data_IF_213259731316
#
_entry.id   IF_213259731316
#
_cell.length_a   1.000
_cell.length_b   1.000
_cell.length_c   1.000
_cell.angle_alpha   90.00
_cell.angle_beta   90.00
_cell.angle_gamma   90.00
#
_symmetry.space_group_name_H-M   'P 1'
#
loop_
_entity.id
_entity.type
_entity.pdbx_description
1 polymer ?
#
# COMPACT_ATOMS: atom_id res chain seq x y z
N UNK A 1 -22.38 11.89 9.05
CA UNK A 1 -21.20 11.87 9.66
C UNK A 1 -21.68 10.19 10.37
N UNK A 2 -22.85 10.12 11.00
CA UNK A 2 -23.97 8.83 12.12
C UNK A 2 -23.41 7.70 11.05
N UNK A 3 -23.77 7.21 9.82
CA UNK A 3 -23.53 6.45 8.92
C UNK A 3 -22.31 5.54 8.66
N UNK A 4 -21.28 6.32 8.11
CA UNK A 4 -19.87 6.11 7.72
C UNK A 4 -19.52 5.39 9.63
N UNK A 5 -19.52 5.88 10.56
CA UNK A 5 -18.96 5.17 11.84
C UNK A 5 -19.92 4.30 12.54
N UNK A 6 -21.19 3.85 11.83
CA UNK A 6 -22.28 2.59 11.34
C UNK A 6 -20.94 1.55 10.94
N UNK A 7 -20.93 2.06 9.94
CA UNK A 7 -20.13 0.90 8.99
C UNK A 7 -19.03 0.57 9.12
N UNK A 8 -18.03 1.31 10.04
CA UNK A 8 -16.64 0.64 10.52
C UNK A 8 -16.93 0.24 11.68
N UNK A 9 -18.00 0.42 12.55
CA UNK A 9 -17.82 -0.92 13.66
C UNK A 9 -18.36 -1.44 13.22
N UNK A 10 -19.68 -1.96 12.10
CA UNK A 10 -19.80 -2.86 11.68
C UNK A 10 -18.14 -3.96 11.10
N UNK A 11 -17.89 -3.44 10.86
CA UNK A 11 -16.41 -3.90 10.05
C UNK A 11 -15.99 -4.38 10.88
N UNK A 12 -15.11 -3.27 11.92
CA UNK A 12 -14.33 -3.74 13.41
C UNK A 12 -14.89 -5.43 13.74
N UNK A 13 -16.68 -5.04 14.35
CA UNK A 13 -16.90 -6.16 14.61
C UNK A 13 -17.09 -7.58 13.78
N UNK A 14 -17.30 -7.27 12.51
CA UNK A 14 -17.19 -8.84 11.81
C UNK A 14 -15.68 -8.77 11.75
N UNK A 15 -14.72 -8.25 11.50
CA UNK A 15 -13.64 -8.36 11.47
C UNK A 15 -12.75 -9.25 13.38
N UNK A 16 -13.32 -9.00 14.24
CA UNK A 16 -13.15 -9.66 15.41
C UNK A 16 -13.34 -10.88 15.50
N UNK A 17 -15.31 -10.74 14.88
CA UNK A 17 -15.91 -12.04 14.86
C UNK A 17 -15.81 -13.38 13.68
N UNK A 18 -15.10 -13.08 13.03
CA UNK A 18 -14.54 -13.52 12.08
C UNK A 18 -13.80 -14.79 12.47
N UNK A 19 -12.13 -14.47 13.14
CA UNK A 19 -11.81 -15.71 13.26
C UNK A 19 -12.30 -16.63 14.19
N UNK A 20 -13.27 -16.26 15.25
CA UNK A 20 -14.13 -17.33 15.89
C UNK A 20 -15.00 -17.83 15.50
N UNK A 21 -15.84 -17.10 14.42
CA UNK A 21 -16.76 -18.08 14.19
C UNK A 21 -16.13 -19.38 12.85
N UNK A 22 -15.25 -18.88 11.93
CA UNK A 22 -14.84 -19.81 10.93
C UNK A 22 -13.75 -21.02 11.92
N UNK A 23 -13.51 -20.64 13.68
CA UNK A 23 -12.50 -21.95 14.19
C UNK A 23 -14.07 -22.98 14.12
N UNK A 24 -15.40 -22.77 13.77
CA UNK A 24 -16.29 -24.00 13.92
C UNK A 24 -16.65 -24.95 12.67
N UNK A 25 -16.17 -24.13 11.55
CA UNK A 25 -16.26 -24.42 10.48
C UNK A 25 -15.16 -25.08 9.61
N UNK A 26 -14.88 -26.80 9.80
CA UNK A 26 -13.71 -27.89 9.54
C UNK A 26 -13.71 -27.82 8.07
N UNK A 27 -14.77 -27.65 7.03
CA UNK A 27 -15.03 -27.33 5.60
C UNK A 27 -13.79 -26.22 5.14
N UNK A 28 -13.53 -25.55 5.75
CA UNK A 28 -12.21 -24.45 5.16
C UNK A 28 -11.15 -24.16 5.68
N UNK A 29 -10.28 -25.10 5.04
CA UNK A 29 -8.60 -24.62 5.51
C UNK A 29 -8.25 -23.51 4.89
N UNK A 30 -7.09 -22.47 5.97
CA UNK A 30 -6.66 -21.59 5.54
C UNK A 30 -7.11 -20.29 5.23
N UNK A 31 -8.40 -20.13 6.18
CA UNK A 31 -9.21 -19.07 6.00
C UNK A 31 -8.57 -18.21 6.17
N UNK A 32 -7.60 -17.79 7.38
CA UNK A 32 -6.87 -16.54 7.89
C UNK A 32 -5.92 -16.37 6.82
N UNK A 33 -5.02 -17.26 6.42
CA UNK A 33 -4.43 -16.75 5.31
C UNK A 33 -5.03 -16.08 4.25
N UNK A 34 -6.24 -16.51 3.46
CA UNK A 34 -6.84 -15.98 2.32
C UNK A 34 -7.36 -14.59 3.46
N UNK A 35 -7.71 -14.20 4.72
CA UNK A 35 -8.07 -12.76 4.60
C UNK A 35 -6.82 -12.10 5.39
N UNK A 36 -5.66 -12.55 5.33
CA UNK A 36 -4.28 -11.72 5.46
C UNK A 36 -3.79 -11.15 4.29
N UNK A 37 -4.27 -11.91 3.08
CA UNK A 37 -4.14 -11.39 1.60
C UNK A 37 -5.01 -10.68 1.72
N UNK A 38 -6.05 -11.18 1.68
CA UNK A 38 -7.45 -9.91 1.67
C UNK A 38 -7.00 -8.36 1.98
N UNK A 39 -6.56 -8.22 3.86
CA UNK A 39 -5.94 -6.71 4.06
C UNK A 39 -5.25 -6.35 3.61
N UNK A 40 -4.03 -7.25 3.18
CA UNK A 40 -3.05 -6.85 2.20
C UNK A 40 -3.20 -5.70 1.34
N UNK A 41 -4.10 -6.60 0.61
CA UNK A 41 -4.51 -6.32 -0.76
C UNK A 41 -5.64 -4.83 -0.72
N UNK A 42 -6.23 -4.95 0.65
CA UNK A 42 -6.80 -3.80 1.04
C UNK A 42 -5.94 -2.60 1.28
N UNK A 43 -5.01 -2.67 1.47
CA UNK A 43 -4.50 -1.45 1.71
C UNK A 43 -3.90 -0.96 0.66
N UNK A 44 -3.55 -1.70 -0.47
CA UNK A 44 -3.12 -1.03 -1.78
C UNK A 44 -4.38 -0.46 -2.43
N UNK A 45 -5.81 -1.32 -2.06
CA UNK A 45 -6.86 -0.93 -2.83
C UNK A 45 -7.02 0.39 -2.22
N UNK A 46 -6.71 0.91 -0.81
CA UNK A 46 -7.01 2.20 -0.16
C UNK A 46 -5.96 2.90 -0.86
N UNK A 47 -4.62 2.86 -1.15
CA UNK A 47 -4.22 4.00 -1.56
C UNK A 47 -4.53 4.18 -3.20
N UNK A 48 -4.99 2.95 -4.04
CA UNK A 48 -5.02 3.71 -5.30
C UNK A 48 -6.58 3.94 -5.19
N UNK A 49 -7.39 4.07 -4.64
CA UNK A 49 -8.73 4.38 -4.56
C UNK A 49 -8.75 5.46 -4.18
N UNK A 50 -7.50 6.37 -3.01
CA UNK A 50 -7.22 7.47 -3.14
C UNK A 50 -6.91 8.03 -4.23
N UNK A 51 -5.63 7.67 -5.03
CA UNK A 51 -5.24 8.37 -6.47
C UNK A 51 -6.46 8.26 -7.43
N UNK A 52 -6.62 6.89 -7.90
CA UNK A 52 -7.70 6.89 -8.77
C UNK A 52 -9.24 7.36 -8.75
N UNK A 53 -9.66 7.10 -7.64
CA UNK A 53 -11.20 7.46 -6.77
C UNK A 53 -11.06 9.20 -6.65
N UNK A 54 -10.42 9.61 -5.97
CA UNK A 54 -10.47 11.25 -5.21
C UNK A 54 -9.59 11.80 -6.14
N UNK A 55 -8.56 11.55 -6.76
CA UNK A 55 -7.38 12.88 -7.71
C UNK A 55 -7.82 12.59 -8.88
N UNK A 56 -8.61 11.47 -9.32
CA UNK A 56 -8.65 11.05 -11.13
C UNK A 56 -7.45 10.36 -11.72
N UNK A 57 -6.32 10.18 -10.89
CA UNK A 57 -5.06 10.07 -11.74
C UNK A 57 -5.35 8.65 -11.79
N UNK A 58 -4.87 8.08 -12.98
CA UNK A 58 -5.14 6.45 -13.71
C UNK A 58 -3.76 6.21 -13.78
N UNK A 59 -3.69 5.73 -12.92
CA UNK A 59 -2.27 4.18 -12.14
C UNK A 59 -2.12 2.93 -12.72
N UNK A 60 -1.89 3.01 -13.17
CA UNK A 60 -1.02 1.12 -13.68
C UNK A 60 -0.14 0.43 -12.92
N UNK A 61 1.05 1.16 -12.54
CA UNK A 61 2.42 0.97 -12.21
C UNK A 61 2.33 1.26 -10.26
N UNK A 62 0.95 0.85 -10.02
CA UNK A 62 0.66 0.08 -8.38
C UNK A 62 1.79 -0.69 -7.83
N UNK A 63 1.40 -1.96 -8.68
CA UNK A 63 1.85 -2.90 -8.45
C UNK A 63 3.87 -3.00 -8.24
N UNK A 64 4.60 -2.09 -8.51
CA UNK A 64 5.52 -1.46 -9.01
C UNK A 64 6.25 -1.06 -7.46
N UNK A 65 5.63 -0.25 -6.24
CA UNK A 65 5.00 0.27 -4.91
C UNK A 65 5.19 -0.89 -3.81
N UNK A 66 4.52 -2.04 -4.35
CA UNK A 66 4.14 -2.68 -3.78
C UNK A 66 5.88 -3.63 -3.74
N UNK A 67 6.33 -3.79 -4.80
CA UNK A 67 7.34 -4.87 -5.29
C UNK A 67 8.60 -3.79 -4.70
N UNK A 68 8.66 -2.55 -4.75
CA UNK A 68 9.78 -1.78 -4.12
C UNK A 68 9.55 -2.01 -2.38
N UNK A 69 8.45 -2.10 -2.05
CA UNK A 69 8.20 -2.59 -0.58
C UNK A 69 8.52 -3.58 -0.04
N UNK A 70 8.10 -4.63 -0.68
CA UNK A 70 8.62 -5.89 -0.68
C UNK A 70 10.23 -6.05 -0.65
N UNK A 71 10.74 -5.77 -1.38
CA UNK A 71 12.14 -5.84 -1.83
C UNK A 71 13.15 -5.34 -0.72
N UNK A 72 12.83 -4.11 -0.95
CA UNK A 72 13.38 -3.42 0.01
C UNK A 72 13.44 -3.50 1.81
N UNK A 73 12.02 -4.13 2.33
CA UNK A 73 12.30 -4.86 3.81
C UNK A 73 12.60 -5.80 3.64
N UNK A 74 12.49 -6.68 2.25
CA UNK A 74 12.65 -8.28 2.78
C UNK A 74 14.94 -8.30 2.36
N UNK A 75 15.05 -7.56 1.17
CA UNK A 75 16.60 -7.50 1.37
C UNK A 75 17.41 -6.85 2.75
N UNK A 76 16.95 -5.66 3.14
CA UNK A 76 17.31 -5.33 4.43
C UNK A 76 17.17 -6.11 5.96
N UNK A 77 16.19 -6.70 5.73
CA UNK A 77 16.23 -8.03 6.98
C UNK A 77 16.80 -8.91 6.58
N UNK A 78 16.94 -10.00 5.38
CA UNK A 78 18.12 -11.07 4.86
C UNK A 78 19.57 -10.87 4.92
N UNK A 79 19.58 -9.40 4.44
CA UNK A 79 21.03 -9.21 3.89
C UNK A 79 21.78 -8.35 4.77
N UNK A 80 21.49 -7.73 5.58
CA UNK A 80 21.59 -6.49 6.68
C UNK A 80 21.32 -7.03 8.39
N UNK A 81 20.70 -8.13 8.39
CA UNK A 81 20.22 -8.84 9.59
C UNK A 81 19.47 -6.95 10.11
N UNK A 82 19.05 -6.09 9.83
CA UNK A 82 18.37 -4.90 10.47
C UNK A 82 16.69 -5.17 10.90
N UNK A 83 16.57 -4.62 11.73
CA UNK A 83 15.15 -4.93 12.33
C UNK A 83 13.79 -4.76 11.18
N UNK A 84 12.76 -5.70 11.38
CA UNK A 84 11.49 -5.66 10.27
C UNK A 84 10.74 -4.88 10.04
N UNK A 85 10.95 -4.11 11.13
CA UNK A 85 9.98 -1.89 11.70
C UNK A 85 11.14 -1.52 10.24
N UNK A 86 12.37 -1.42 10.75
CA UNK A 86 13.26 -0.36 10.00
C UNK A 86 13.30 -0.86 7.99
N UNK A 87 13.18 -2.36 8.23
CA UNK A 87 13.10 -2.41 6.96
C UNK A 87 11.98 -2.00 6.27
N UNK A 88 10.88 -1.96 6.76
CA UNK A 88 9.27 -1.38 6.43
C UNK A 88 9.53 0.35 6.57
N UNK A 89 9.97 0.95 7.03
CA UNK A 89 10.41 2.09 7.19
C UNK A 89 11.04 2.53 5.90
N UNK A 90 12.33 1.99 6.05
CA UNK A 90 13.24 2.29 4.43
C UNK A 90 12.25 1.82 3.26
N UNK A 91 11.50 1.01 3.30
CA UNK A 91 10.81 0.56 2.09
C UNK A 91 10.10 1.90 2.15
N UNK A 92 9.28 2.30 2.69
CA UNK A 92 8.46 3.66 2.62
C UNK A 92 9.24 4.34 1.90
N UNK A 93 10.44 4.84 2.96
CA UNK A 93 11.31 5.96 2.30
C UNK A 93 11.43 6.21 1.02
N UNK A 94 11.99 4.85 0.39
CA UNK A 94 12.50 4.62 -0.96
C UNK A 94 11.54 4.93 -1.83
N UNK A 95 10.03 3.73 -1.40
CA UNK A 95 8.80 4.14 -2.55
C UNK A 95 8.15 6.08 -2.69
N UNK A 96 8.75 6.33 -1.52
CA UNK A 96 8.50 7.95 -1.17
C UNK A 96 8.73 8.60 -2.47
N UNK A 97 10.18 8.27 -2.19
CA UNK A 97 11.26 9.20 -2.92
C UNK A 97 11.23 9.07 -4.52
N UNK A 98 11.03 7.38 -4.68
CA UNK A 98 10.98 7.10 -6.04
C UNK A 98 9.63 7.76 -6.79
N UNK A 99 8.37 7.61 -5.97
CA UNK A 99 6.92 8.46 -6.52
C UNK A 99 7.45 9.58 -6.54
N UNK A 100 8.17 10.63 -5.53
CA UNK A 100 8.40 11.64 -6.09
C UNK A 100 9.38 12.19 -7.70
N UNK A 101 9.95 10.97 -7.44
CA UNK A 101 11.13 11.16 -9.19
C UNK A 101 10.47 11.09 -10.16
N UNK A 102 9.50 9.86 -10.40
CA UNK A 102 8.88 9.43 -11.02
C UNK A 102 7.27 10.55 -11.04
N UNK A 103 7.01 10.41 -10.05
CA UNK A 103 5.74 11.71 -10.22
C UNK A 103 5.63 12.93 -11.04
N UNK A 104 6.98 13.73 -10.41
CA UNK A 104 7.02 15.04 -11.03
C UNK A 104 6.92 14.81 -13.09
N UNK A 105 7.83 14.05 -13.37
CA UNK A 105 7.21 14.24 -14.81
C UNK A 105 6.55 13.43 -15.40
N UNK A 106 5.96 12.40 -15.02
CA UNK A 106 4.63 11.24 -15.04
C UNK A 106 3.21 12.40 -15.11
N UNK A 107 3.28 13.15 -14.38
CA UNK A 107 1.99 14.26 -13.61
C UNK A 107 1.90 15.22 -14.54
N UNK A 108 2.81 15.45 -15.63
CA UNK A 108 2.74 16.55 -16.77
C UNK A 108 1.67 16.20 -17.77
N UNK A 109 1.84 14.64 -17.99
CA UNK A 109 0.97 13.79 -19.02
C UNK A 109 -0.30 13.61 -18.61
N UNK A 110 -1.52 13.44 -19.21
CA UNK A 110 -2.97 13.54 -19.21
C UNK A 110 -3.86 12.14 -19.92
N UNK A 111 -4.84 12.15 -18.98
CA UNK A 111 -5.56 10.67 -19.37
C UNK A 111 -4.67 9.44 -19.93
N UNK A 112 -5.37 8.72 -21.06
CA UNK A 112 -4.37 8.05 -21.42
C UNK A 112 -2.98 7.65 -21.45
N UNK A 113 -2.14 9.09 -21.23
CA UNK A 113 -0.36 9.21 -21.90
C UNK A 113 0.33 9.41 -20.29
N UNK A 114 -0.38 9.60 -18.92
CA UNK A 114 -0.35 9.32 -17.72
C UNK A 114 -0.84 7.65 -17.48
N UNK A 115 -1.73 6.58 -17.99
CA UNK A 115 -1.67 5.77 -17.95
C UNK A 115 -0.25 4.60 -18.44
N UNK A 116 0.07 4.91 -19.70
CA UNK A 116 1.09 4.62 -20.36
C UNK A 116 2.49 4.99 -19.53
N UNK A 117 2.61 6.13 -19.05
CA UNK A 117 3.58 6.49 -18.38
C UNK A 117 3.86 4.91 -16.93
N UNK A 118 2.60 5.31 -16.12
CA UNK A 118 2.51 4.56 -14.60
C UNK A 118 2.68 3.12 -15.40
N UNK A 119 2.34 1.91 -16.33
CA UNK A 119 2.34 1.09 -16.96
C UNK A 119 4.09 0.42 -17.25
N UNK A 120 4.74 1.49 -18.22
CA UNK A 120 5.91 1.56 -18.22
C UNK A 120 6.79 1.96 -17.49
N UNK A 121 6.84 2.42 -16.06
CA UNK A 121 7.17 2.65 -14.94
C UNK A 121 7.24 0.90 -14.35
N UNK A 122 5.79 0.15 -14.02
CA UNK A 122 5.88 -0.48 -13.39
C UNK A 122 6.77 -1.74 -14.54
N UNK A 123 6.98 -2.00 -15.39
CA UNK A 123 7.57 -2.69 -16.69
C UNK A 123 9.37 -2.85 -16.10
N UNK A 124 9.77 -1.13 -15.82
CA UNK A 124 11.16 -1.04 -15.87
C UNK A 124 11.19 -1.97 -14.24
N UNK A 125 10.33 -1.34 -13.59
CA UNK A 125 10.67 -2.15 -11.70
C UNK A 125 10.57 -3.10 -11.89
N UNK A 126 9.81 -4.11 -12.73
CA UNK A 126 9.75 -5.32 -13.44
C UNK A 126 10.66 -6.48 -13.60
N UNK A 127 11.39 -5.20 -14.55
CA UNK A 127 12.55 -5.96 -15.30
C UNK A 127 13.85 -6.04 -13.99
N UNK A 128 14.14 -5.00 -13.07
CA UNK A 128 14.88 -4.80 -12.31
C UNK A 128 14.75 -5.94 -11.45
N UNK A 129 13.67 -5.95 -10.76
CA UNK A 129 13.71 -6.90 -9.83
C UNK A 129 14.03 -8.52 -10.14
N UNK A 130 13.69 -8.81 -11.83
CA UNK A 130 14.02 -10.13 -12.18
C UNK A 130 15.30 -9.82 -12.94
N UNK A 131 16.33 -9.18 -13.20
CA UNK A 131 17.61 -8.88 -14.00
C UNK A 131 18.64 -8.96 -12.85
N UNK A 132 18.19 -7.82 -11.74
CA UNK A 132 19.00 -7.37 -10.75
C UNK A 132 19.01 -8.95 -9.79
N UNK A 133 19.86 -9.73 -10.39
CA UNK A 133 19.65 -11.04 -9.23
C UNK A 133 20.87 -10.69 -8.45
N UNK A 134 21.73 -10.31 -8.33
CA UNK A 134 22.56 -9.96 -7.37
C UNK A 134 22.28 -9.25 -6.11
N UNK A 135 21.12 -8.29 -5.92
CA UNK A 135 20.52 -7.42 -5.53
C UNK A 135 19.22 -8.23 -4.77
N UNK A 136 18.35 -8.74 -5.81
CA UNK A 136 17.14 -9.14 -5.71
C UNK A 136 16.63 -10.84 -5.27
N UNK A 137 17.69 -11.36 -5.63
CA UNK A 137 17.38 -12.56 -5.66
C UNK A 137 16.85 -13.27 -7.17
N UNK A 138 16.96 -12.68 -8.06
CA UNK A 138 15.78 -12.38 -9.36
C UNK A 138 14.51 -12.70 -8.75
N UNK A 139 14.01 -13.79 -10.14
CA UNK A 139 12.61 -14.36 -9.82
C UNK A 139 12.32 -15.45 -8.63
N UNK A 140 13.79 -15.72 -8.34
CA UNK A 140 13.35 -16.82 -6.71
C UNK A 140 13.55 -16.07 -5.30
N UNK A 141 13.88 -14.86 -5.34
CA UNK A 141 13.71 -13.92 -4.16
C UNK A 141 14.47 -14.55 -3.19
N UNK A 142 14.31 -14.20 -1.60
CA UNK A 142 15.03 -14.43 -0.56
C UNK A 142 14.23 -15.56 0.51
N UNK A 143 14.63 -16.43 0.52
CA UNK A 143 14.08 -17.27 1.58
C UNK A 143 14.21 -17.33 3.56
N UNK A 144 15.60 -16.75 3.99
CA UNK A 144 15.80 -16.23 5.03
C UNK A 144 15.06 -15.01 5.50
N UNK A 145 13.98 -14.90 5.27
CA UNK A 145 13.28 -12.85 5.99
C UNK A 145 12.80 -13.45 7.26
N UNK A 146 13.35 -13.13 8.39
CA UNK A 146 12.48 -13.11 9.52
C UNK A 146 11.27 -12.59 9.82
N UNK A 147 10.33 -13.07 10.55
CA UNK A 147 8.92 -12.90 10.59
C UNK A 147 9.18 -11.53 11.45
N UNK A 148 8.10 -10.96 11.38
CA UNK A 148 7.95 -9.13 12.08
C UNK A 148 8.01 -9.60 13.95
N UNK A 149 8.41 -9.09 14.64
CA UNK A 149 8.60 -8.73 15.91
C UNK A 149 8.18 -7.72 16.77
N UNK A 150 7.95 -7.89 18.14
CA UNK A 150 8.13 -6.68 18.48
C UNK A 150 8.47 -7.18 19.92
N UNK A 151 9.81 -6.42 20.30
CA UNK A 151 10.37 -7.04 21.67
C UNK A 151 11.03 -8.22 21.39
N UNK A 152 10.44 -9.68 22.53
CA UNK A 152 10.24 -10.87 22.26
C UNK A 152 9.15 -11.56 21.88
N UNK A 153 8.26 -10.72 21.50
CA UNK A 153 7.13 -11.30 20.44
C UNK A 153 7.17 -11.13 19.04
N UNK A 154 6.96 -12.43 18.37
CA UNK A 154 7.46 -13.29 17.36
C UNK A 154 6.06 -13.06 16.58
N UNK A 155 5.69 -12.57 15.50
CA UNK A 155 3.93 -12.69 14.71
C UNK A 155 4.22 -14.09 14.16
N UNK A 156 4.86 -14.89 14.74
CA UNK A 156 4.57 -16.48 13.95
C UNK A 156 3.41 -17.07 13.67
N UNK A 157 2.56 -17.44 14.54
CA UNK A 157 0.92 -17.45 13.94
C UNK A 157 0.18 -16.73 13.23
N UNK A 158 -0.62 -17.59 12.46
CA UNK A 158 -1.43 -16.90 11.49
C UNK A 158 -2.68 -15.70 12.17
N UNK A 159 -3.35 -15.81 13.22
CA UNK A 159 -3.78 -15.51 14.29
C UNK A 159 -3.44 -14.15 14.35
N UNK A 160 -1.96 -13.99 14.52
CA UNK A 160 -1.37 -12.87 15.49
C UNK A 160 -1.10 -11.88 14.26
N UNK A 161 -0.91 -12.85 13.21
CA UNK A 161 -0.21 -11.82 11.57
C UNK A 161 -1.70 -11.08 11.15
N UNK A 162 -2.84 -12.21 11.61
CA UNK A 162 -3.77 -11.33 10.56
C UNK A 162 -4.46 -10.05 11.77
N UNK A 163 -4.22 -10.01 13.14
CA UNK A 163 -4.12 -9.03 13.86
C UNK A 163 -3.34 -7.72 13.14
N UNK A 164 -2.39 -8.24 13.16
CA UNK A 164 -1.58 -7.01 12.89
C UNK A 164 -1.82 -6.46 11.58
N UNK A 165 -2.23 -7.43 10.53
CA UNK A 165 -2.78 -6.73 9.07
C UNK A 165 -3.72 -6.26 9.44
N UNK A 166 -4.88 -6.38 9.57
CA UNK A 166 -5.71 -5.43 9.96
C UNK A 166 -5.76 -4.55 10.48
N UNK A 167 -5.01 -4.73 11.91
CA UNK A 167 -4.52 -3.35 12.68
C UNK A 167 -4.04 -2.56 11.78
N UNK A 168 -3.46 -2.34 10.92
CA UNK A 168 -2.45 -1.72 9.95
C UNK A 168 -3.66 -1.30 8.90
N UNK A 169 -4.59 -2.00 8.15
CA UNK A 169 -5.92 -1.67 7.55
C UNK A 169 -6.86 -0.46 8.26
N UNK A 170 -7.31 -1.19 9.42
CA UNK A 170 -7.51 -0.02 10.01
C UNK A 170 -7.32 1.62 10.38
N UNK A 171 -5.98 1.18 10.66
CA UNK A 171 -5.35 2.59 11.08
C UNK A 171 -5.00 3.21 9.65
N UNK A 172 -4.87 2.47 8.16
CA UNK A 172 -4.86 3.00 7.35
C UNK A 172 -6.10 3.84 7.08
N UNK A 173 -6.81 3.19 6.87
CA UNK A 173 -8.36 3.44 6.37
C UNK A 173 -8.80 4.96 7.32
N UNK A 174 -8.95 5.09 8.97
CA UNK A 174 -8.74 5.83 9.96
C UNK A 174 -7.76 7.33 8.83
N UNK A 175 -6.83 6.72 8.46
CA UNK A 175 -5.95 8.31 7.88
C UNK A 175 -6.34 8.59 6.81
N UNK A 176 -6.85 7.93 5.91
CA UNK A 176 -7.39 8.51 3.99
C UNK A 176 -8.81 8.77 4.49
N UNK A 177 -9.87 8.14 5.66
CA UNK A 177 -10.96 8.82 5.49
C UNK A 177 -11.06 10.41 6.12
N UNK A 178 -10.09 10.46 7.13
CA UNK A 178 -9.59 11.47 7.97
C UNK A 178 -8.93 12.58 6.57
N UNK A 179 -8.20 12.13 6.15
CA UNK A 179 -7.77 13.48 4.86
C UNK A 179 -8.85 13.36 3.48
N UNK A 180 -9.52 12.63 3.06
CA UNK A 180 -10.55 12.49 2.17
C UNK A 180 -11.82 14.01 2.79
N UNK A 181 -12.12 13.97 4.37
CA UNK A 181 -13.00 15.08 4.97
C UNK A 181 -12.22 16.43 5.15
N UNK A 182 -10.76 16.20 4.81
CA UNK A 182 -9.90 17.42 5.13
C UNK A 182 -9.56 18.72 3.99
N UNK A 183 -9.33 19.53 4.65
CA UNK A 183 -8.63 20.69 2.75
C UNK A 183 -8.30 19.92 1.87
N UNK A 184 -7.41 18.87 2.19
CA UNK A 184 -6.76 18.29 1.26
C UNK A 184 -7.22 17.74 0.46
N UNK A 185 -8.58 16.68 1.32
CA UNK A 185 -9.41 15.73 0.41
C UNK A 185 -10.40 16.45 -0.25
N UNK A 186 -10.66 17.70 -0.13
CA UNK A 186 -11.63 18.92 -1.00
C UNK A 186 -10.78 19.29 -1.96
N UNK A 187 -9.43 19.40 -1.97
CA UNK A 187 -8.77 19.77 -3.29
C UNK A 187 -8.38 18.75 -4.28
N UNK A 188 -8.30 17.72 -3.98
CA UNK A 188 -8.70 16.81 -5.06
C UNK A 188 -9.42 16.39 -5.49
N UNK A 189 -10.74 16.40 -4.36
CA UNK A 189 -12.23 15.92 -5.16
C UNK A 189 -12.55 17.10 -6.14
N UNK A 190 -11.90 18.53 -5.98
CA UNK A 190 -11.88 19.52 -7.01
C UNK A 190 -10.98 19.23 -8.41
N UNK A 191 -9.84 18.69 -8.06
CA UNK A 191 -9.09 18.73 -9.62
C UNK A 191 -9.87 17.27 -10.48
N UNK A 192 -10.09 16.46 -9.68
CA UNK A 192 -10.67 15.06 -10.14
C UNK A 192 -12.51 15.58 -10.84
N UNK A 193 -12.71 16.48 -10.45
CA UNK A 193 -14.27 17.22 -11.32
C UNK A 193 -13.77 17.62 -12.65
N UNK A 194 -12.83 18.81 -12.22
CA UNK A 194 -12.17 19.67 -13.51
C UNK A 194 -10.51 20.42 -12.82
N UNK A 195 -9.47 19.75 -13.11
CA UNK A 195 -8.52 20.15 -13.15
C UNK A 195 -7.87 21.47 -13.56
N UNK A 196 -8.56 22.27 -15.30
CA UNK A 196 -8.50 23.06 -15.13
C UNK A 196 -9.25 24.28 -14.49
N UNK A 197 -10.73 24.14 -14.13
CA UNK A 197 -11.78 24.81 -12.98
C UNK A 197 -10.47 24.88 -11.50
N UNK A 198 -10.33 23.73 -10.99
CA UNK A 198 -9.59 24.04 -9.75
C UNK A 198 -8.50 24.91 -9.93
N UNK A 199 -7.32 24.82 -10.74
CA UNK A 199 -6.38 25.74 -11.10
C UNK A 199 -6.89 27.31 -11.45
N UNK A 200 -7.88 27.78 -11.79
CA UNK A 200 -8.32 28.95 -12.09
C UNK A 200 -8.92 29.41 -10.79
N UNK A 201 -9.40 28.52 -9.65
CA UNK A 201 -10.19 28.76 -8.63
C UNK A 201 -8.26 29.01 -7.53
N UNK A 202 -7.24 28.51 -7.88
CA UNK A 202 -6.20 28.82 -7.30
C UNK A 202 -5.91 27.85 -6.50
N UNK A 203 -6.21 26.94 -6.56
CA UNK A 203 -5.66 25.11 -6.43
C UNK A 203 -4.36 24.74 -7.16
N UNK A 204 -3.22 24.35 -6.29
CA UNK A 204 -2.08 24.24 -6.78
C UNK A 204 -2.02 22.79 -7.08
N UNK A 205 -2.65 22.26 -8.27
CA UNK A 205 -2.91 20.92 -9.06
C UNK A 205 -1.80 20.11 -8.90
N UNK A 206 -0.71 20.77 -9.20
CA UNK A 206 0.24 19.65 -9.55
C UNK A 206 1.36 19.61 -8.06
N UNK A 207 0.86 20.50 -7.24
CA UNK A 207 1.30 19.96 -5.54
C UNK A 207 -0.02 19.10 -5.30
N UNK A 208 -1.07 19.17 -5.51
CA UNK A 208 -1.75 18.23 -4.69
C UNK A 208 -1.87 17.13 -5.77
N UNK A 209 -1.27 16.60 -6.74
CA UNK A 209 -1.11 15.84 -7.52
C UNK A 209 0.06 14.56 -7.28
N UNK A 210 1.21 15.13 -6.93
CA UNK A 210 2.40 14.70 -6.33
C UNK A 210 2.06 14.27 -5.23
N UNK A 211 1.20 15.19 -3.99
CA UNK A 211 1.32 14.19 -2.90
C UNK A 211 0.41 13.06 -2.46
N UNK A 212 -0.85 13.31 -3.11
CA UNK A 212 -1.68 11.57 -3.68
C UNK A 212 -0.99 10.81 -3.76
N UNK A 213 -0.13 10.97 -5.13
CA UNK A 213 1.03 10.17 -5.77
C UNK A 213 1.48 9.16 -4.65
N UNK A 214 2.26 10.07 -3.86
CA UNK A 214 3.43 9.69 -2.80
C UNK A 214 2.75 8.75 -2.05
N UNK A 215 1.26 9.33 -1.46
CA UNK A 215 0.68 8.96 -0.34
C UNK A 215 -0.11 7.07 -0.63
N UNK A 216 -0.26 7.33 -2.11
CA UNK A 216 -0.28 5.97 -2.81
C UNK A 216 0.43 5.24 -2.74
N UNK A 217 1.44 5.41 -3.11
CA UNK A 217 2.89 4.43 -3.14
C UNK A 217 3.26 4.58 -1.48
N UNK A 218 2.97 5.24 -0.42
CA UNK A 218 3.09 4.68 0.79
C UNK A 218 2.39 3.14 1.30
N UNK A 219 1.19 3.25 0.68
CA UNK A 219 0.08 2.53 1.18
C UNK A 219 0.44 0.59 0.58
N UNK A 220 0.71 1.68 -0.56
CA UNK A 220 1.53 0.26 -1.36
C UNK A 220 2.74 -0.87 -0.63
N UNK A 221 3.87 0.03 -0.51
CA UNK A 221 4.71 -0.17 -0.03
C UNK A 221 4.81 -0.65 1.04
N UNK A 222 3.62 -0.44 2.03
CA UNK A 222 3.33 -0.74 3.44
C UNK A 222 3.02 -2.68 3.16
N UNK A 223 1.58 -2.29 2.31
CA UNK A 223 1.14 -3.52 2.05
C UNK A 223 2.28 -4.38 1.50
N UNK A 224 3.33 -4.22 0.63
CA UNK A 224 4.35 -5.12 0.00
C UNK A 224 5.15 -5.69 0.92
N UNK A 225 5.85 -4.28 1.72
CA UNK A 225 6.21 -5.13 3.06
C UNK A 225 6.01 -6.20 3.98
N UNK A 226 5.14 -6.00 4.25
CA UNK A 226 3.94 -6.84 4.93
C UNK A 226 3.50 -8.42 3.96
N UNK A 227 3.50 -8.02 2.96
CA UNK A 227 3.44 -9.67 2.14
C UNK A 227 4.98 -10.58 2.20
N UNK A 228 6.10 -9.29 2.23
CA UNK A 228 7.06 -10.67 2.40
C UNK A 228 7.47 -11.09 3.39
N UNK A 229 7.30 -10.27 4.55
CA UNK A 229 7.45 -11.09 5.86
C UNK A 229 6.41 -12.10 6.23
N UNK A 230 5.08 -12.17 5.60
CA UNK A 230 4.18 -13.11 5.62
C UNK A 230 4.61 -14.60 5.16
N UNK A 231 5.04 -14.34 3.93
CA UNK A 231 5.08 -15.26 2.47
C UNK A 231 6.61 -16.38 3.21
N UNK A 232 7.08 -16.08 3.87
CA UNK A 232 8.85 -16.64 4.21
C UNK A 232 8.50 -17.31 5.10
#
# INVERSE_FOLDING_TARGET
MGYEKKKILCLILFLVIFPVLVNYIPAISNYLEVMIFAGIFCLVTIGLSLLMGYAGQISLGHAAFLGIGAYSSGILTAKFGLSPWLGILAGVALSSAIAVVVGIPSLKLKGHYLAMATLGFGEIVFIVFNEEVDLTGGPSGFADIPYLHIGSFEFTSELTYYILVWSVVLIGLFFALNLIHSRVGRAWKAIHGNELAAEAMGVPTSKYKLKIFVLSSIYASIAGSLYTHYIC
#
